data_IF_099101816161
#
_entry.id   IF_099101816161
#
_cell.length_a   1.000
_cell.length_b   1.000
_cell.length_c   1.000
_cell.angle_alpha   90.00
_cell.angle_beta   90.00
_cell.angle_gamma   90.00
#
_symmetry.space_group_name_H-M   'P 1'
#
loop_
_entity.id
_entity.type
_entity.pdbx_description
1 polymer ?
#
# COMPACT_ATOMS: atom_id res chain seq x y z
N UNK A 1 -16.28 18.10 3.28
CA UNK A 1 -15.46 17.35 4.30
C UNK A 1 -14.78 18.83 5.45
N UNK A 2 -14.43 19.72 3.91
CA UNK A 2 -13.66 21.13 4.84
C UNK A 2 -14.32 21.22 6.13
N UNK A 3 -15.52 21.86 6.10
CA UNK A 3 -16.26 22.33 7.27
C UNK A 3 -16.21 21.67 8.24
N UNK A 4 -16.19 20.20 8.15
CA UNK A 4 -16.30 19.10 9.44
C UNK A 4 -14.92 19.09 9.96
N UNK A 5 -13.96 18.93 9.09
CA UNK A 5 -12.28 19.03 9.70
C UNK A 5 -11.88 20.49 10.38
N UNK A 6 -12.92 21.48 9.89
CA UNK A 6 -12.48 22.91 11.02
C UNK A 6 -13.02 22.88 11.99
N UNK A 7 -14.70 22.46 12.03
CA UNK A 7 -14.70 21.94 13.47
C UNK A 7 -14.06 21.26 14.18
N UNK A 8 -13.47 19.56 13.53
CA UNK A 8 -13.16 18.97 14.24
C UNK A 8 -11.38 19.67 14.60
N UNK A 9 -11.09 20.30 14.34
CA UNK A 9 -9.64 20.83 14.66
C UNK A 9 -9.50 22.09 15.44
N UNK A 10 -11.29 22.71 15.86
CA UNK A 10 -11.17 24.09 16.65
C UNK A 10 -11.69 23.76 17.76
N UNK A 11 -12.53 22.16 17.40
CA UNK A 11 -13.00 21.41 18.68
C UNK A 11 -11.55 20.66 19.82
N UNK A 12 -10.51 20.58 19.22
CA UNK A 12 -9.31 20.10 19.20
C UNK A 12 -8.83 21.09 20.01
N UNK A 13 -8.49 22.14 19.45
CA UNK A 13 -7.93 23.82 20.02
C UNK A 13 -8.71 23.80 21.61
N UNK A 14 -9.70 24.03 21.40
CA UNK A 14 -11.06 24.34 22.80
C UNK A 14 -10.67 23.09 23.80
N UNK A 15 -10.17 22.21 23.76
CA UNK A 15 -10.28 21.06 24.70
C UNK A 15 -9.35 21.22 26.49
N UNK A 16 -9.95 21.22 27.06
CA UNK A 16 -8.87 21.53 28.53
C UNK A 16 -8.24 20.03 29.08
N UNK A 17 -7.54 19.35 28.49
CA UNK A 17 -6.96 17.94 29.02
C UNK A 17 -5.80 18.30 29.42
N UNK A 18 -6.07 16.94 30.58
CA UNK A 18 -4.85 16.73 31.67
C UNK A 18 -3.19 16.19 30.28
N UNK A 19 -2.71 17.01 31.60
CA UNK A 19 -1.23 16.57 30.56
C UNK A 19 -0.63 15.30 30.36
N UNK A 20 -0.19 14.63 29.58
CA UNK A 20 -0.06 13.19 29.28
C UNK A 20 -1.26 11.71 29.33
N UNK A 21 -2.24 12.17 29.27
CA UNK A 21 -3.52 11.85 29.23
C UNK A 21 -3.94 11.33 27.92
N UNK A 22 -4.30 9.97 27.88
CA UNK A 22 -4.51 9.11 26.68
C UNK A 22 -5.47 10.43 25.33
N UNK A 23 -6.03 10.96 25.81
CA UNK A 23 -7.15 12.28 24.91
C UNK A 23 -6.25 13.22 24.82
N UNK A 24 -5.23 13.94 25.97
CA UNK A 24 -4.40 14.62 25.14
C UNK A 24 -3.45 14.56 24.24
N UNK A 25 -2.79 13.30 24.45
CA UNK A 25 -1.79 12.95 23.64
C UNK A 25 -2.85 12.55 22.44
N UNK A 26 -3.60 11.96 21.99
CA UNK A 26 -4.47 12.23 21.07
C UNK A 26 -4.84 13.62 19.99
N UNK A 27 -5.13 14.50 20.72
CA UNK A 27 -5.41 15.76 20.62
C UNK A 27 -4.43 16.48 19.95
N UNK A 28 -2.77 16.28 20.89
CA UNK A 28 -1.97 16.89 20.08
C UNK A 28 -1.13 16.65 18.71
N UNK A 29 -1.55 15.00 19.11
CA UNK A 29 -1.24 14.30 17.71
C UNK A 29 -2.34 14.81 16.76
N UNK A 30 -2.90 15.16 16.68
CA UNK A 30 -4.14 15.27 16.03
C UNK A 30 -4.04 17.18 15.22
N UNK A 31 -3.93 17.67 16.31
CA UNK A 31 -2.79 19.37 15.95
C UNK A 31 -1.99 19.53 15.11
N UNK A 32 -0.65 18.53 15.75
CA UNK A 32 0.70 18.34 15.04
C UNK A 32 0.48 18.21 13.58
N UNK A 33 -0.55 17.22 13.12
CA UNK A 33 -0.46 16.62 11.76
C UNK A 33 -2.03 17.24 11.01
N UNK A 34 -2.61 18.45 11.71
CA UNK A 34 -3.99 19.25 11.04
C UNK A 34 -3.44 19.09 9.35
N UNK A 35 -1.90 20.31 8.88
CA UNK A 35 -2.02 20.30 7.64
C UNK A 35 -2.06 18.48 6.99
N UNK A 36 -1.12 17.89 7.62
CA UNK A 36 -0.95 16.53 6.77
C UNK A 36 -2.65 15.91 6.57
N UNK A 37 -3.57 15.89 7.61
CA UNK A 37 -4.62 15.42 7.40
C UNK A 37 -5.81 16.38 6.15
N UNK A 38 -5.20 17.47 6.58
CA UNK A 38 -6.38 18.64 5.16
C UNK A 38 -5.59 18.09 4.08
N UNK A 39 -4.09 17.39 3.45
CA UNK A 39 -3.90 17.32 2.32
C UNK A 39 -5.17 16.57 0.94
N UNK A 40 -6.14 15.59 1.61
CA UNK A 40 -6.96 14.92 1.45
C UNK A 40 -8.02 15.72 0.74
N UNK A 41 -8.20 16.90 0.67
CA UNK A 41 -8.73 17.94 1.03
C UNK A 41 -8.45 18.77 -0.86
N UNK A 42 -7.07 18.26 -0.82
CA UNK A 42 -6.42 19.28 -2.14
C UNK A 42 -6.67 18.07 -3.18
N UNK A 43 -6.61 16.51 -3.18
CA UNK A 43 -7.30 15.70 -4.34
C UNK A 43 -7.86 14.54 -3.48
N UNK A 44 -9.24 14.40 -4.70
CA UNK A 44 -9.73 13.71 -4.78
C UNK A 44 -9.64 11.87 -4.53
N UNK A 45 -7.84 11.95 -5.26
CA UNK A 45 -7.60 10.44 -5.26
C UNK A 45 -7.40 10.45 -4.00
N UNK A 46 -6.90 11.10 -2.94
CA UNK A 46 -6.39 10.98 -1.71
C UNK A 46 -7.56 9.98 -0.54
N UNK A 47 -7.08 9.44 -0.07
CA UNK A 47 -8.48 8.91 0.89
C UNK A 47 -8.04 9.15 2.05
N UNK A 48 -8.95 9.12 3.42
CA UNK A 48 -8.13 9.85 4.65
C UNK A 48 -8.29 8.79 5.40
N UNK A 49 -8.39 7.59 5.28
CA UNK A 49 -8.40 6.21 5.91
C UNK A 49 -7.23 5.05 5.46
N UNK A 50 -6.19 5.27 6.43
CA UNK A 50 -5.56 4.04 5.89
C UNK A 50 -6.11 2.56 5.66
N UNK A 51 -7.02 2.69 6.10
CA UNK A 51 -7.69 1.03 6.38
C UNK A 51 -7.16 0.14 5.22
N UNK A 52 -6.75 0.85 3.95
CA UNK A 52 -6.92 -0.13 2.49
C UNK A 52 -5.15 -0.25 2.94
N UNK A 53 -4.04 0.36 3.57
CA UNK A 53 -3.04 0.11 3.48
C UNK A 53 -2.85 -0.72 4.91
N UNK A 54 -3.59 -1.29 5.82
CA UNK A 54 -3.58 -2.00 6.69
C UNK A 54 -4.05 -3.88 6.20
N UNK A 55 -5.31 -2.87 5.48
CA UNK A 55 -5.48 -4.78 4.67
C UNK A 55 -4.34 -5.40 4.07
N UNK A 56 -3.97 -4.22 3.26
CA UNK A 56 -2.65 -4.81 2.44
C UNK A 56 -1.56 -5.10 3.16
N UNK A 57 -1.43 -4.36 4.24
CA UNK A 57 -0.10 -5.21 5.15
C UNK A 57 -0.93 -6.68 5.94
N UNK A 58 -2.11 -6.95 6.45
CA UNK A 58 -2.76 -7.98 6.98
C UNK A 58 -2.00 -9.07 6.41
N UNK A 59 -1.69 -8.81 5.39
CA UNK A 59 -1.36 -10.68 4.60
C UNK A 59 -0.58 -11.34 4.85
N UNK A 60 1.02 -10.08 5.18
CA UNK A 60 2.04 -10.09 5.24
C UNK A 60 2.47 -10.54 6.94
N UNK A 61 1.37 -9.24 7.29
CA UNK A 61 1.83 -9.98 8.52
C UNK A 61 1.52 -11.37 9.20
N UNK A 62 0.68 -11.46 8.64
CA UNK A 62 -0.42 -13.33 8.85
C UNK A 62 0.75 -14.09 8.46
N UNK A 63 1.09 -14.09 7.04
CA UNK A 63 1.93 -14.77 6.38
C UNK A 63 3.21 -14.74 7.08
N UNK A 64 4.02 -13.70 7.42
CA UNK A 64 4.76 -13.47 8.57
C UNK A 64 4.84 -14.62 9.54
N UNK A 65 3.81 -14.91 10.35
CA UNK A 65 3.86 -16.25 11.11
C UNK A 65 4.01 -17.67 10.97
N UNK A 66 3.78 -17.92 9.29
CA UNK A 66 3.66 -19.16 8.70
C UNK A 66 4.77 -19.35 7.99
N UNK A 67 5.58 -18.21 7.42
CA UNK A 67 6.28 -18.47 6.69
C UNK A 67 7.88 -18.68 6.98
N UNK A 68 8.30 -19.71 7.29
CA UNK A 68 9.47 -20.90 7.90
C UNK A 68 10.87 -19.78 7.62
N UNK A 69 11.12 -19.01 6.83
CA UNK A 69 12.42 -18.40 6.49
C UNK A 69 12.24 -17.26 5.94
N UNK A 70 11.29 -16.26 7.00
CA UNK A 70 11.55 -14.68 7.10
C UNK A 70 12.10 -13.94 8.45
N UNK A 71 13.45 -14.94 8.38
CA UNK A 71 14.26 -14.44 9.38
C UNK A 71 15.22 -13.58 8.98
N UNK A 72 15.32 -13.48 7.96
CA UNK A 72 16.91 -12.49 7.27
C UNK A 72 16.41 -11.50 6.50
N UNK A 73 16.96 -10.41 6.69
CA UNK A 73 16.49 -9.12 6.12
C UNK A 73 16.07 -9.39 4.21
N UNK A 74 17.32 -10.11 3.73
CA UNK A 74 16.99 -10.65 2.36
C UNK A 74 16.08 -11.04 1.99
N UNK A 75 15.24 -12.09 2.85
CA UNK A 75 14.00 -13.42 2.86
C UNK A 75 12.55 -12.01 3.02
N UNK A 76 13.34 -11.01 3.80
CA UNK A 76 11.83 -9.98 4.41
C UNK A 76 12.05 -9.17 2.80
N UNK A 77 13.35 -9.08 2.11
CA UNK A 77 12.76 -7.96 1.09
C UNK A 77 12.33 -8.78 -0.03
N UNK A 78 13.08 -10.16 -0.34
CA UNK A 78 12.19 -11.00 -1.28
C UNK A 78 10.34 -11.05 -1.19
N UNK A 79 10.28 -11.44 0.04
CA UNK A 79 9.22 -11.23 0.38
C UNK A 79 8.04 -10.11 -0.14
N UNK A 80 8.29 -9.14 0.70
CA UNK A 80 7.84 -7.63 -0.17
C UNK A 80 8.07 -7.57 -1.88
N UNK A 81 8.97 -8.21 -2.41
CA UNK A 81 8.91 -7.76 -3.98
C UNK A 81 7.83 -8.78 -4.16
N UNK A 82 7.72 -10.04 -4.08
CA UNK A 82 6.44 -10.63 -4.32
C UNK A 82 5.60 -10.47 -4.22
N UNK A 83 5.52 -9.85 -2.64
CA UNK A 83 3.66 -9.05 -2.28
C UNK A 83 3.37 -8.21 -3.22
N UNK A 84 4.25 -7.29 -3.46
CA UNK A 84 4.18 -6.31 -4.05
C UNK A 84 3.53 -6.28 -5.60
N UNK A 85 4.15 -7.41 -6.28
CA UNK A 85 3.86 -8.05 -7.54
C UNK A 85 2.41 -8.60 -7.27
N UNK A 86 1.88 -9.60 -6.75
CA UNK A 86 0.49 -10.00 -6.69
C UNK A 86 -0.52 -9.03 -5.92
N UNK A 87 0.18 -8.01 -5.19
CA UNK A 87 -1.36 -7.04 -5.10
C UNK A 87 -1.33 -6.02 -6.00
N UNK A 88 -0.02 -5.66 -6.92
CA UNK A 88 -0.29 -4.37 -8.37
C UNK A 88 -1.19 -5.51 -9.18
N UNK A 89 -0.84 -7.08 -9.34
CA UNK A 89 -1.70 -7.73 -10.42
C UNK A 89 -3.02 -8.05 -9.93
N UNK A 90 -3.36 -8.03 -8.55
CA UNK A 90 -4.63 -8.03 -8.50
C UNK A 90 -5.57 -6.84 -8.35
N UNK A 91 -4.89 -5.59 -8.21
CA UNK A 91 -5.44 -4.22 -8.55
C UNK A 91 -5.98 -3.66 -9.66
N UNK A 92 -4.63 -4.83 -10.82
CA UNK A 92 -5.13 -4.48 -11.87
C UNK A 92 -6.33 -5.78 -12.53
N UNK A 93 -7.06 -6.27 -12.01
CA UNK A 93 -7.90 -7.65 -12.40
C UNK A 93 -7.10 -8.91 -12.52
N UNK A 94 -6.32 -8.97 -12.14
CA UNK A 94 -5.74 -10.21 -13.37
C UNK A 94 -6.02 -11.49 -11.97
N UNK A 95 -5.48 -12.69 -12.37
CA UNK A 95 -5.16 -13.71 -11.24
C UNK A 95 -3.59 -13.59 -10.85
N UNK A 96 -3.68 -13.86 -9.55
CA UNK A 96 -2.66 -13.49 -9.40
C UNK A 96 -1.48 -14.67 -9.46
N UNK A 97 -1.60 -15.89 -9.81
CA UNK A 97 -0.87 -17.30 -9.96
C UNK A 97 -0.84 -17.49 -11.43
N UNK A 98 -1.81 -16.74 -12.08
CA UNK A 98 -1.58 -17.21 -13.49
C UNK A 98 -0.53 -15.99 -13.90
N UNK A 99 -0.48 -14.70 -13.66
CA UNK A 99 0.08 -13.96 -13.44
C UNK A 99 1.75 -14.13 -13.23
N UNK A 100 2.03 -14.31 -11.86
CA UNK A 100 3.08 -15.17 -11.52
C UNK A 100 3.94 -16.10 -12.14
N UNK A 101 3.04 -17.21 -12.51
CA UNK A 101 3.42 -18.33 -13.28
C UNK A 101 3.81 -17.37 -14.35
N UNK A 102 2.78 -16.82 -14.95
CA UNK A 102 3.75 -16.28 -16.75
C UNK A 102 5.22 -15.37 -16.83
N UNK A 103 5.14 -14.72 -15.67
CA UNK A 103 6.29 -13.87 -15.23
C UNK A 103 7.57 -14.46 -14.95
N UNK A 104 7.01 -16.00 -14.28
CA UNK A 104 8.28 -16.95 -13.97
C UNK A 104 8.79 -17.97 -15.30
N UNK A 105 8.11 -17.91 -16.27
CA UNK A 105 8.24 -18.80 -17.51
C UNK A 105 8.86 -18.21 -18.49
N UNK A 106 8.11 -16.62 -18.89
CA UNK A 106 8.60 -15.66 -19.87
C UNK A 106 10.47 -14.99 -19.41
N UNK A 107 9.83 -14.17 -18.07
CA UNK A 107 11.13 -13.14 -17.84
C UNK A 107 12.71 -13.96 -18.18
N UNK A 108 12.97 -15.22 -17.59
CA UNK A 108 13.96 -16.05 -17.24
C UNK A 108 14.50 -16.00 -18.87
N UNK A 109 13.63 -16.36 -19.97
CA UNK A 109 13.76 -16.60 -21.34
C UNK A 109 14.11 -15.05 -21.94
N UNK A 110 13.89 -13.91 -21.50
CA UNK A 110 14.07 -13.14 -22.30
C UNK A 110 15.57 -12.26 -21.97
N UNK A 111 16.14 -12.36 -23.06
CA UNK A 111 17.80 -11.96 -23.17
C UNK A 111 17.69 -10.27 -22.99
N UNK A 112 17.08 -9.23 -22.93
CA UNK A 112 16.54 -7.96 -23.03
C UNK A 112 16.01 -7.65 -21.38
N UNK A 113 15.64 -8.58 -20.65
CA UNK A 113 15.20 -7.89 -19.12
C UNK A 113 15.50 -6.93 -18.66
N UNK A 114 17.23 -6.11 -19.02
CA UNK A 114 17.63 -5.20 -18.16
C UNK A 114 16.96 -3.49 -19.20
N UNK A 115 16.18 -4.12 -20.32
CA UNK A 115 15.61 -2.19 -20.87
C UNK A 115 14.66 -2.50 -20.37
N UNK A 116 13.80 -1.12 -19.99
CA UNK A 116 12.64 -0.68 -19.49
C UNK A 116 11.73 -0.82 -20.61
N UNK A 117 11.65 -0.73 -21.84
CA UNK A 117 10.86 -1.36 -22.99
C UNK A 117 10.50 -2.28 -23.30
N UNK A 118 11.31 -3.33 -22.55
CA UNK A 118 10.80 -4.60 -22.73
C UNK A 118 10.39 -5.24 -21.35
N UNK A 119 10.58 -4.37 -20.91
CA UNK A 119 9.78 -4.57 -18.78
C UNK A 119 8.53 -4.15 -19.22
N UNK A 120 8.00 -3.18 -19.71
CA UNK A 120 6.57 -2.45 -19.68
C UNK A 120 5.56 -4.06 -20.43
N UNK A 121 6.09 -4.56 -21.08
CA UNK A 121 5.14 -5.58 -21.61
C UNK A 121 4.91 -6.91 -20.83
N UNK A 122 5.62 -6.89 -19.65
CA UNK A 122 4.92 -7.97 -18.57
C UNK A 122 4.42 -7.13 -17.67
N UNK A 123 4.09 -5.94 -17.59
CA UNK A 123 3.35 -5.20 -16.05
C UNK A 123 2.39 -5.86 -16.74
N UNK A 124 1.49 -6.02 -15.34
CA UNK A 124 0.25 -5.52 -15.65
C UNK A 124 -0.82 -5.30 -16.03
N UNK A 125 -0.78 -3.99 -16.39
CA UNK A 125 -1.65 -3.21 -17.17
C UNK A 125 -1.65 -3.26 -19.35
N UNK A 126 -0.11 -4.35 -19.68
CA UNK A 126 -0.24 -4.34 -20.56
C UNK A 126 -1.39 -5.40 -21.59
N UNK A 127 -1.84 -5.19 -22.84
CA UNK A 127 -2.90 -6.09 -23.11
C UNK A 127 -2.95 -7.52 -23.38
N UNK A 128 -1.51 -8.03 -23.60
CA UNK A 128 -1.23 -9.75 -23.69
C UNK A 128 -1.23 -9.79 -22.26
N UNK A 129 -0.90 -9.31 -21.46
CA UNK A 129 -0.99 -9.85 -19.53
C UNK A 129 -2.47 -9.87 -19.54
N UNK A 130 -2.86 -8.51 -19.82
CA UNK A 130 -4.37 -8.80 -19.39
C UNK A 130 -5.39 -9.82 -20.54
N UNK A 131 -4.85 -10.16 -21.47
CA UNK A 131 -5.73 -11.37 -21.97
C UNK A 131 -4.96 -12.70 -21.06
N UNK A 132 -4.17 -12.95 -21.11
CA UNK A 132 -3.57 -14.46 -20.32
C UNK A 132 -4.22 -14.69 -19.45
N UNK A 133 -3.99 -13.38 -18.00
CA UNK A 133 -3.68 -13.81 -16.85
C UNK A 133 -5.29 -12.34 -15.98
N UNK A 134 -6.12 -12.92 -16.95
CA UNK A 134 -7.86 -12.69 -16.00
C UNK A 134 -8.54 -13.70 -15.33
#
# INVERSE_FOLDING_TARGET
MAPLMDEFFDWCRNQAVLPGSKLGTAIEYSLKYETTFRTVLSDGDLVLSNNMAERAMKTLVMGRKNWLFSQSFEGAKSTAIILSLLETAKRHGLDAEKYMTYLLEHLPNEETLAKKEVLEAYLPWAENIQEKCK
#
